data_IF_074529727935
#
_entry.id   IF_074529727935
#
_cell.length_a   1.000
_cell.length_b   1.000
_cell.length_c   1.000
_cell.angle_alpha   90.00
_cell.angle_beta   90.00
_cell.angle_gamma   90.00
#
_symmetry.space_group_name_H-M   'P 1'
#
loop_
_entity.id
_entity.type
_entity.pdbx_description
1 polymer ?
#
# COMPACT_ATOMS: atom_id res chain seq x y z
N UNK A 1 2.04 -9.67 27.92
CA UNK A 1 2.02 -10.80 27.55
C UNK A 1 1.49 -10.38 25.69
N UNK A 2 2.56 -10.52 24.75
CA UNK A 2 2.60 -10.36 23.28
C UNK A 2 1.95 -11.67 22.67
N UNK A 3 1.17 -11.39 21.70
CA UNK A 3 0.89 -13.00 21.08
C UNK A 3 1.81 -12.88 20.36
N UNK A 4 2.47 -14.36 19.92
CA UNK A 4 2.83 -14.81 18.97
C UNK A 4 2.74 -14.72 17.53
N UNK A 5 3.52 -14.98 17.11
CA UNK A 5 3.27 -15.09 15.69
C UNK A 5 2.20 -15.81 14.80
N UNK A 6 1.67 -16.11 13.80
CA UNK A 6 0.39 -16.88 13.02
C UNK A 6 1.25 -18.29 12.70
N UNK A 7 0.93 -19.37 12.96
CA UNK A 7 1.12 -20.37 12.87
C UNK A 7 0.46 -20.37 11.09
N UNK A 8 1.61 -20.81 10.31
CA UNK A 8 1.25 -21.33 8.99
C UNK A 8 -0.30 -21.74 8.27
N UNK A 9 -0.61 -21.73 7.10
CA UNK A 9 -1.47 -22.29 6.91
C UNK A 9 -1.27 -23.81 6.58
N UNK A 10 0.46 -24.22 5.68
CA UNK A 10 0.66 -25.64 5.27
C UNK A 10 0.23 -26.63 7.18
N UNK A 11 0.94 -25.94 7.85
CA UNK A 11 0.55 -27.07 9.12
C UNK A 11 -0.38 -26.88 9.83
N UNK A 12 -1.33 -25.99 9.57
CA UNK A 12 -2.76 -25.96 9.82
C UNK A 12 -3.32 -27.08 9.49
N UNK A 13 -3.00 -26.95 8.04
CA UNK A 13 -3.52 -28.33 7.03
C UNK A 13 -3.09 -29.61 7.49
N UNK A 14 -1.94 -29.68 7.97
CA UNK A 14 -1.48 -31.48 8.52
C UNK A 14 -2.09 -31.77 9.81
N UNK A 15 -1.91 -30.43 10.59
CA UNK A 15 -2.78 -31.22 12.06
C UNK A 15 -4.27 -31.32 11.58
N UNK A 16 -4.79 -30.90 10.73
CA UNK A 16 -6.65 -31.17 10.36
C UNK A 16 -6.51 -32.56 10.01
N UNK A 17 -5.22 -32.98 8.58
CA UNK A 17 -5.02 -34.30 8.87
C UNK A 17 -5.04 -35.52 9.35
N UNK A 18 -3.72 -35.09 10.25
CA UNK A 18 -2.87 -36.12 11.46
C UNK A 18 -4.33 -36.37 12.14
N UNK A 19 -4.92 -35.64 12.57
CA UNK A 19 -5.95 -35.66 13.46
C UNK A 19 -7.49 -36.23 13.14
N UNK A 20 -7.91 -36.37 11.50
CA UNK A 20 -8.58 -37.50 10.80
C UNK A 20 -7.74 -38.48 10.58
N UNK A 21 -6.83 -39.08 10.59
CA UNK A 21 -6.33 -39.90 10.64
C UNK A 21 -5.98 -40.90 12.29
N UNK A 22 -7.03 -40.02 13.28
CA UNK A 22 -6.79 -40.44 14.44
C UNK A 22 -5.94 -40.05 15.37
N UNK A 23 -4.45 -39.36 14.79
CA UNK A 23 -3.35 -38.98 15.82
C UNK A 23 -4.11 -38.24 17.22
N UNK A 24 -3.39 -38.64 18.38
CA UNK A 24 -3.47 -38.00 19.86
C UNK A 24 -3.09 -36.34 19.44
N UNK A 25 -3.71 -35.49 20.08
CA UNK A 25 -3.09 -33.99 20.13
C UNK A 25 -2.06 -34.42 20.80
N UNK A 26 -1.42 -34.89 21.65
CA UNK A 26 0.19 -34.59 22.06
C UNK A 26 1.01 -35.53 21.19
N UNK A 27 0.64 -36.38 20.55
CA UNK A 27 1.31 -36.88 18.99
C UNK A 27 1.38 -35.19 17.73
N UNK A 28 0.11 -35.36 17.59
CA UNK A 28 0.37 -34.06 16.48
C UNK A 28 1.31 -33.08 17.09
N UNK A 29 1.55 -32.63 18.53
CA UNK A 29 2.34 -31.09 18.74
C UNK A 29 3.58 -31.55 19.16
N UNK A 30 3.91 -32.91 19.14
CA UNK A 30 5.67 -33.60 19.44
C UNK A 30 5.97 -33.34 17.83
N UNK A 31 5.09 -34.23 17.00
CA UNK A 31 5.40 -34.12 15.87
C UNK A 31 5.83 -32.81 15.30
N UNK A 32 4.59 -31.76 14.60
CA UNK A 32 5.13 -30.28 14.26
C UNK A 32 5.31 -29.48 15.03
N UNK A 33 5.84 -29.87 16.32
CA UNK A 33 6.74 -28.84 17.26
C UNK A 33 5.76 -27.48 17.54
N UNK A 34 4.46 -27.63 17.47
CA UNK A 34 3.21 -26.48 17.69
C UNK A 34 2.92 -26.46 19.03
N UNK A 35 2.84 -26.04 19.88
CA UNK A 35 2.08 -26.39 21.39
C UNK A 35 0.85 -27.16 21.69
N UNK A 36 0.40 -27.80 22.12
CA UNK A 36 -0.89 -28.67 22.03
C UNK A 36 -1.61 -27.94 22.02
N UNK A 37 -1.81 -26.56 23.05
CA UNK A 37 -2.83 -25.46 22.85
C UNK A 37 -3.58 -24.87 21.54
N UNK A 38 -2.39 -24.54 20.80
CA UNK A 38 -2.64 -24.45 19.76
C UNK A 38 -3.12 -25.12 18.75
N UNK A 39 -2.71 -26.65 18.53
CA UNK A 39 -3.22 -27.93 18.25
C UNK A 39 -4.64 -27.78 18.34
N UNK A 40 -5.03 -27.82 19.82
CA UNK A 40 -6.17 -27.88 20.36
C UNK A 40 -7.42 -26.74 19.71
N UNK A 41 -7.20 -25.56 19.72
CA UNK A 41 -7.74 -24.15 18.82
C UNK A 41 -7.87 -24.85 17.63
N UNK A 42 -7.13 -24.98 16.92
CA UNK A 42 -6.94 -25.54 15.18
C UNK A 42 -8.32 -26.00 15.28
N UNK A 43 -8.00 -27.45 15.82
CA UNK A 43 -9.08 -29.08 15.92
C UNK A 43 -10.17 -28.63 16.25
N UNK A 44 -10.39 -27.69 17.22
CA UNK A 44 -11.71 -27.15 18.19
C UNK A 44 -12.69 -26.07 17.02
N UNK A 45 -12.22 -25.78 15.87
CA UNK A 45 -12.47 -24.71 15.12
C UNK A 45 -13.97 -25.47 14.39
N UNK A 46 -15.18 -25.11 14.28
CA UNK A 46 -16.15 -25.43 14.46
C UNK A 46 -16.98 -25.59 12.45
N UNK A 47 -15.85 -24.53 11.53
CA UNK A 47 -16.06 -24.20 10.20
C UNK A 47 -15.54 -25.02 8.89
N UNK A 48 -14.81 -26.49 9.08
CA UNK A 48 -14.42 -26.32 8.15
C UNK A 48 -13.04 -26.10 7.60
N UNK A 49 -13.38 -24.84 8.19
CA UNK A 49 -12.10 -23.98 7.14
C UNK A 49 -10.89 -23.64 8.19
N UNK A 50 -9.62 -24.42 7.50
CA UNK A 50 -8.08 -24.35 8.68
C UNK A 50 -8.06 -22.69 8.00
N UNK A 51 -8.24 -21.95 7.47
CA UNK A 51 -8.28 -20.46 6.88
C UNK A 51 -7.83 -19.74 8.37
N UNK A 52 -7.23 -19.08 8.92
CA UNK A 52 -7.62 -17.93 9.63
C UNK A 52 -8.25 -17.07 9.02
N UNK A 53 -9.29 -16.46 10.40
CA UNK A 53 -10.03 -15.22 9.98
C UNK A 53 -9.32 -13.90 10.24
N UNK A 54 -9.62 -13.34 9.63
CA UNK A 54 -9.24 -11.73 9.73
C UNK A 54 -9.94 -11.15 10.89
N UNK A 55 -9.50 -10.71 11.87
CA UNK A 55 -10.76 -9.84 12.44
C UNK A 55 -11.29 -8.54 11.86
N UNK A 56 -12.29 -8.21 12.54
CA UNK A 56 -13.15 -7.15 12.19
C UNK A 56 -12.48 -6.10 12.79
N UNK A 57 -11.88 -5.21 11.72
CA UNK A 57 -10.95 -4.13 12.27
C UNK A 57 -11.74 -3.05 13.25
N UNK A 58 -11.50 -2.45 13.57
CA UNK A 58 -11.91 -0.84 14.70
C UNK A 58 -12.64 -0.50 13.26
N UNK A 59 -13.93 -0.30 14.10
CA UNK A 59 -14.97 0.68 13.23
C UNK A 59 -14.64 2.08 12.79
N UNK A 60 -14.79 2.40 11.52
CA UNK A 60 -14.90 3.36 10.81
C UNK A 60 -15.63 4.69 11.99
N UNK A 61 -15.05 5.44 12.63
CA UNK A 61 -15.92 6.25 13.61
C UNK A 61 -16.89 7.15 13.22
N UNK A 62 -16.46 7.70 12.04
CA UNK A 62 -17.43 8.44 10.67
C UNK A 62 -18.58 7.87 10.85
N UNK A 63 -19.89 8.34 11.43
CA UNK A 63 -21.12 8.30 10.89
C UNK A 63 -21.45 9.25 9.78
N UNK A 64 -22.30 8.95 8.32
CA UNK A 64 -22.60 9.35 7.46
C UNK A 64 -23.01 10.90 7.66
N UNK A 65 -23.20 11.40 9.00
CA UNK A 65 -23.69 12.98 9.19
C UNK A 65 -22.94 13.70 9.34
N UNK A 66 -21.25 13.52 9.41
CA UNK A 66 -20.65 14.58 9.53
C UNK A 66 -20.07 15.03 8.24
N UNK A 67 -19.46 16.34 8.19
CA UNK A 67 -19.90 17.29 7.30
C UNK A 67 -19.03 16.62 5.97
N UNK A 68 -20.16 16.29 5.02
CA UNK A 68 -19.29 15.87 3.31
C UNK A 68 -18.11 15.91 2.86
N UNK A 69 -17.74 17.43 3.08
CA UNK A 69 -16.61 18.13 2.87
C UNK A 69 -15.31 17.50 2.97
N UNK A 70 -15.29 17.12 4.53
CA UNK A 70 -13.89 16.29 4.98
C UNK A 70 -13.95 14.67 4.83
N UNK A 71 -15.02 14.23 4.36
CA UNK A 71 -15.20 12.71 3.84
C UNK A 71 -14.82 12.48 2.17
N UNK A 72 -14.85 13.63 1.48
CA UNK A 72 -14.62 13.80 -0.18
C UNK A 72 -13.19 13.75 -0.02
N UNK A 73 -12.78 14.84 1.00
CA UNK A 73 -11.18 15.17 1.13
C UNK A 73 -10.43 13.82 1.45
N UNK A 74 -11.00 13.22 2.58
CA UNK A 74 -10.16 11.89 2.88
C UNK A 74 -10.12 11.18 1.92
N UNK A 75 -11.42 10.54 1.70
CA UNK A 75 -11.50 9.92 -0.06
C UNK A 75 -10.53 9.80 -1.14
N UNK A 76 -10.63 11.26 -1.52
CA UNK A 76 -9.77 11.64 -2.35
C UNK A 76 -8.27 11.59 -2.16
N UNK A 77 -7.55 11.70 -1.12
CA UNK A 77 -6.43 11.97 -0.87
C UNK A 77 -6.10 10.28 -0.73
N UNK A 78 -6.96 9.66 0.04
CA UNK A 78 -6.50 8.12 -0.17
C UNK A 78 -6.70 7.17 -1.71
N UNK A 79 -7.57 7.75 -2.00
CA UNK A 79 -7.11 7.26 -4.09
C UNK A 79 -6.41 7.82 -4.73
N UNK A 80 -5.77 9.00 -4.39
CA UNK A 80 -4.20 10.00 -4.42
C UNK A 80 -3.03 8.99 -4.38
N UNK A 81 -3.12 8.76 -3.32
CA UNK A 81 -1.97 7.87 -2.53
C UNK A 81 -2.32 6.39 -3.47
N UNK A 82 -2.94 5.74 -3.37
CA UNK A 82 -3.17 4.50 -4.41
C UNK A 82 -2.65 4.64 -5.59
N UNK A 83 -2.99 5.46 -6.68
CA UNK A 83 -2.44 5.50 -7.64
C UNK A 83 -0.95 6.60 -7.49
N UNK A 84 -0.27 6.46 -6.45
CA UNK A 84 1.01 7.45 -6.77
C UNK A 84 0.91 9.06 -7.23
N UNK A 85 -0.50 9.84 -7.20
CA UNK A 85 -0.71 10.68 -7.68
C UNK A 85 -0.59 12.01 -6.66
N UNK A 86 0.38 12.47 -7.32
CA UNK A 86 0.59 14.04 -6.09
C UNK A 86 0.03 15.32 -6.82
N UNK A 87 -0.45 16.11 -5.79
CA UNK A 87 -1.09 17.74 -6.39
C UNK A 87 0.75 18.39 -6.67
N UNK A 88 0.29 18.96 -7.43
CA UNK A 88 1.77 20.04 -8.07
C UNK A 88 1.03 21.35 -8.40
N UNK A 89 1.20 22.55 -7.76
CA UNK A 89 1.42 23.65 -8.58
C UNK A 89 1.97 24.25 -10.13
N UNK A 90 0.76 24.49 -10.57
CA UNK A 90 2.23 24.72 -11.84
C UNK A 90 2.64 25.89 -11.91
N UNK A 91 3.98 26.06 -12.66
CA UNK A 91 5.07 26.66 -13.11
C UNK A 91 4.36 28.10 -13.40
N UNK A 92 4.35 29.49 -12.69
CA UNK A 92 4.11 30.85 -13.25
C UNK A 92 5.08 30.91 -14.47
N UNK A 93 4.73 31.14 -15.48
CA UNK A 93 5.21 31.65 -17.15
C UNK A 93 4.87 32.35 -17.38
N UNK A 94 5.86 34.08 -17.91
CA UNK A 94 5.98 35.32 -17.95
C UNK A 94 4.60 35.17 -19.72
N UNK A 95 3.60 36.35 -19.77
CA UNK A 95 2.65 36.30 -20.64
C UNK A 95 3.31 36.54 -22.24
N UNK A 96 4.04 35.86 -23.05
CA UNK A 96 4.72 36.37 -24.10
C UNK A 96 3.57 35.87 -25.10
N UNK A 97 3.97 37.41 -25.86
CA UNK A 97 2.68 37.42 -27.37
C UNK A 97 3.74 36.83 -28.33
N UNK A 98 3.05 36.21 -29.86
CA UNK A 98 3.04 35.37 -30.86
C UNK A 98 4.64 35.90 -31.27
N UNK A 99 4.94 36.73 -31.38
CA UNK A 99 6.03 38.13 -32.24
C UNK A 99 7.18 37.44 -30.96
N UNK A 100 7.01 37.42 -29.98
CA UNK A 100 8.28 37.10 -28.88
C UNK A 100 8.37 36.03 -28.95
N UNK A 101 7.79 35.30 -29.12
CA UNK A 101 7.97 33.45 -29.23
C UNK A 101 8.99 33.00 -30.02
N UNK A 102 8.28 33.98 -31.34
CA UNK A 102 9.00 33.49 -32.53
C UNK A 102 10.51 33.74 -32.79
N UNK A 103 10.55 34.99 -32.13
CA UNK A 103 12.21 35.96 -31.80
C UNK A 103 12.82 35.39 -31.07
N UNK A 104 12.69 35.08 -30.12
CA UNK A 104 13.28 34.17 -28.72
C UNK A 104 13.58 32.70 -29.40
N UNK A 105 12.84 32.10 -30.18
CA UNK A 105 12.95 30.60 -31.20
C UNK A 105 14.15 31.15 -32.25
N UNK A 106 13.80 31.96 -33.17
CA UNK A 106 14.76 32.78 -33.63
C UNK A 106 16.54 33.01 -33.11
N UNK A 107 16.38 33.64 -32.17
CA UNK A 107 17.32 33.87 -31.49
C UNK A 107 18.04 32.59 -30.83
N UNK A 108 17.43 31.56 -30.46
CA UNK A 108 18.03 30.26 -29.79
C UNK A 108 18.17 29.42 -30.73
N UNK A 109 17.99 29.43 -31.61
CA UNK A 109 18.49 28.60 -32.70
C UNK A 109 19.62 29.36 -33.44
N UNK A 110 19.76 30.51 -33.67
CA UNK A 110 20.63 30.97 -34.17
C UNK A 110 22.50 30.68 -33.43
N UNK A 111 22.02 31.15 -31.99
CA UNK A 111 23.01 30.82 -30.76
C UNK A 111 23.30 29.64 -30.15
N UNK A 112 22.15 28.86 -30.43
CA UNK A 112 22.64 27.11 -30.25
C UNK A 112 23.85 27.02 -30.03
N UNK A 113 24.84 26.56 -30.99
CA UNK A 113 25.78 26.43 -30.78
C UNK A 113 27.30 26.85 -30.49
N UNK A 114 26.78 28.41 -29.43
CA UNK A 114 27.42 29.12 -28.83
C UNK A 114 28.12 29.14 -28.09
N UNK A 115 29.31 28.56 -27.42
CA UNK A 115 30.05 28.47 -26.34
C UNK A 115 29.83 29.29 -25.03
N UNK A 116 30.14 29.43 -24.08
CA UNK A 116 30.33 29.36 -23.01
C UNK A 116 30.76 30.95 -22.44
N UNK A 117 31.82 31.49 -23.29
CA UNK A 117 32.37 32.68 -23.40
C UNK A 117 31.53 33.37 -24.13
N UNK A 118 30.82 33.36 -25.44
CA UNK A 118 30.02 33.79 -25.82
C UNK A 118 29.15 34.72 -24.76
N UNK A 119 28.32 33.56 -24.28
CA UNK A 119 27.06 34.32 -23.36
C UNK A 119 28.08 34.93 -22.17
N UNK A 120 29.14 34.42 -21.77
CA UNK A 120 29.83 35.62 -20.79
C UNK A 120 29.63 37.07 -20.48
N UNK A 121 29.65 37.10 -22.34
CA UNK A 121 29.76 38.65 -22.57
C UNK A 121 28.49 39.64 -23.41
N UNK A 122 27.41 38.30 -23.05
CA UNK A 122 26.04 38.92 -23.48
C UNK A 122 25.17 39.31 -22.71
N UNK A 123 25.34 38.78 -21.46
CA UNK A 123 24.37 38.88 -20.39
C UNK A 123 25.79 40.21 -18.85
#
# INVERSE_FOLDING_TARGET
MGKSREINQDIRKRIVDLHKCGSSLGAISRCLKVPRSSVQTIIRKKHGNVQPSYRSGRRWILSPREEPKDLVKMLAETVLYHHELKGYSGRRKPLLQNHHKKARLQFATAHGDKNLNFWRHCM
#
